data_IF_789571895601
#
_entry.id   IF_789571895601
#
_cell.length_a   1.000
_cell.length_b   1.000
_cell.length_c   1.000
_cell.angle_alpha   90.00
_cell.angle_beta   90.00
_cell.angle_gamma   90.00
#
_symmetry.space_group_name_H-M   'P 1'
#
loop_
_entity.id
_entity.type
_entity.pdbx_description
1 polymer ?
#
# COMPACT_ATOMS: atom_id res chain seq x y z
N UNK A 1 2.33 21.99 14.31
CA UNK A 1 3.14 22.47 13.04
C UNK A 1 3.00 20.60 12.56
N UNK A 2 2.80 20.38 11.27
CA UNK A 2 3.17 18.84 10.98
C UNK A 2 4.44 18.57 11.66
N UNK A 3 3.70 16.89 11.75
CA UNK A 3 4.76 16.36 12.19
C UNK A 3 6.28 15.93 11.27
N UNK A 4 7.57 16.06 12.19
CA UNK A 4 8.65 16.21 11.27
C UNK A 4 8.45 14.92 10.40
N UNK A 5 8.27 13.74 10.85
CA UNK A 5 8.25 12.57 9.72
C UNK A 5 7.58 12.76 8.37
N UNK A 6 6.32 13.57 8.59
CA UNK A 6 5.34 13.71 7.36
C UNK A 6 5.74 14.46 6.87
N UNK A 7 6.35 15.48 7.10
CA UNK A 7 7.45 16.48 6.21
C UNK A 7 8.19 15.70 5.83
N UNK A 8 8.80 14.62 6.13
CA UNK A 8 10.00 13.87 5.22
C UNK A 8 9.37 13.18 4.04
N UNK A 9 8.03 13.02 4.13
CA UNK A 9 7.25 11.86 3.62
C UNK A 9 6.90 12.84 2.40
N UNK A 10 6.14 13.59 2.68
CA UNK A 10 5.11 14.86 2.22
C UNK A 10 6.08 15.77 0.72
N UNK A 11 7.22 16.13 1.08
CA UNK A 11 8.25 16.61 0.36
C UNK A 11 8.62 15.98 -0.75
N UNK A 12 8.79 14.45 -0.73
CA UNK A 12 8.96 13.49 -1.44
C UNK A 12 8.26 13.12 -2.29
N UNK A 13 6.96 13.66 -2.67
CA UNK A 13 5.77 13.13 -3.29
C UNK A 13 6.06 14.40 -4.65
N UNK A 14 6.46 13.81 -6.04
CA UNK A 14 6.20 14.59 -7.13
C UNK A 14 4.95 14.51 -7.47
N UNK A 15 4.07 15.58 -8.32
CA UNK A 15 3.04 15.84 -9.15
C UNK A 15 2.99 15.80 -10.37
N UNK A 16 3.03 14.63 -11.11
CA UNK A 16 2.65 14.85 -12.69
C UNK A 16 0.72 15.10 -13.58
N UNK A 17 0.77 16.10 -13.50
CA UNK A 17 -0.66 16.30 -14.42
C UNK A 17 -0.82 15.85 -15.57
N UNK A 18 -2.04 15.56 -16.01
CA UNK A 18 -2.81 14.88 -17.39
C UNK A 18 -1.97 14.07 -17.51
N UNK A 19 -1.67 12.67 -16.52
CA UNK A 19 -0.93 12.06 -16.34
C UNK A 19 -1.46 11.02 -15.53
N UNK A 20 -1.79 9.28 -16.20
CA UNK A 20 -1.54 8.67 -17.60
C UNK A 20 -2.42 9.73 -18.80
N UNK A 21 -3.66 10.16 -18.31
CA UNK A 21 -4.59 11.04 -19.30
C UNK A 21 -5.01 12.24 -18.85
N UNK A 22 -5.08 12.97 -19.87
CA UNK A 22 -6.18 14.22 -19.39
C UNK A 22 -6.57 14.43 -17.92
N UNK A 23 -6.86 15.37 -17.22
CA UNK A 23 -7.24 15.45 -15.97
C UNK A 23 -6.93 14.57 -14.86
N UNK A 24 -5.78 14.06 -15.19
CA UNK A 24 -5.57 12.90 -13.69
C UNK A 24 -4.05 13.75 -13.19
N UNK A 25 -3.87 13.85 -11.54
CA UNK A 25 -2.97 14.20 -11.06
C UNK A 25 -2.11 13.17 -10.67
N UNK A 26 -1.21 12.63 -11.42
CA UNK A 26 -0.27 11.55 -10.90
C UNK A 26 0.41 11.87 -9.59
N UNK A 27 0.87 10.97 -8.62
CA UNK A 27 1.62 11.51 -7.16
C UNK A 27 2.75 10.46 -7.78
N UNK A 28 3.73 10.81 -7.87
CA UNK A 28 4.97 9.63 -8.43
C UNK A 28 5.73 9.28 -6.95
N UNK A 29 5.76 8.42 -6.12
CA UNK A 29 6.22 7.95 -5.15
C UNK A 29 7.72 7.45 -5.23
N UNK A 30 8.12 7.53 -6.57
CA UNK A 30 9.50 6.99 -6.61
C UNK A 30 10.22 7.31 -5.86
N UNK A 31 10.80 9.04 -5.82
CA UNK A 31 11.68 9.75 -5.00
C UNK A 31 11.80 9.25 -3.33
N UNK A 32 10.32 8.84 -2.39
CA UNK A 32 10.34 8.98 -1.29
C UNK A 32 10.77 7.10 -0.96
N UNK A 33 10.30 6.00 -2.01
CA UNK A 33 11.00 5.20 -2.59
C UNK A 33 12.67 4.81 -1.89
N UNK A 34 13.34 5.90 -2.93
CA UNK A 34 14.10 5.82 -3.44
C UNK A 34 15.32 6.48 -1.76
N UNK A 35 14.81 7.46 -0.81
CA UNK A 35 15.07 8.10 0.06
C UNK A 35 15.15 6.93 1.28
N UNK A 36 15.91 6.43 2.13
CA UNK A 36 15.88 5.47 3.34
C UNK A 36 15.08 6.24 3.88
N UNK A 37 15.57 7.90 4.18
CA UNK A 37 14.82 8.59 5.55
C UNK A 37 13.50 8.16 5.41
N UNK A 38 13.19 8.83 4.26
CA UNK A 38 11.59 8.92 3.92
C UNK A 38 11.13 7.55 3.87
N UNK A 39 11.44 6.71 3.29
CA UNK A 39 10.70 5.50 3.34
C UNK A 39 10.96 4.91 5.02
N UNK A 40 11.66 5.01 5.42
CA UNK A 40 11.40 4.58 6.76
C UNK A 40 10.21 5.48 7.82
N UNK A 41 10.17 6.74 7.49
CA UNK A 41 9.37 7.50 8.24
C UNK A 41 8.03 7.28 7.43
N UNK A 42 7.63 6.94 6.40
CA UNK A 42 6.60 6.09 5.64
C UNK A 42 5.89 5.23 6.56
N UNK A 43 6.99 4.32 6.55
CA UNK A 43 6.54 2.87 7.74
C UNK A 43 6.37 3.02 9.08
N UNK A 44 6.82 4.14 9.27
CA UNK A 44 7.07 4.00 11.06
C UNK A 44 5.65 5.01 10.94
N UNK A 45 5.05 5.52 10.35
CA UNK A 45 4.27 6.31 10.81
C UNK A 45 2.97 5.70 9.95
N UNK A 46 2.51 4.89 9.56
CA UNK A 46 2.05 3.73 9.14
C UNK A 46 1.54 2.68 10.35
N UNK A 47 2.71 2.28 10.68
CA UNK A 47 2.72 1.26 12.03
C UNK A 47 2.53 1.92 13.14
N UNK A 48 2.70 2.90 13.65
CA UNK A 48 2.33 4.13 14.53
C UNK A 48 0.72 3.97 14.77
N UNK A 49 0.24 4.14 13.59
CA UNK A 49 -1.27 4.11 13.01
C UNK A 49 -2.07 2.80 13.60
N UNK A 50 -1.63 1.50 13.24
CA UNK A 50 -1.54 0.67 13.17
C UNK A 50 -1.59 -0.04 14.58
N UNK A 51 -0.87 0.73 15.57
CA UNK A 51 -0.65 0.07 16.81
C UNK A 51 -1.69 1.17 18.16
N UNK A 52 -1.50 2.36 17.47
CA UNK A 52 -3.00 3.18 18.11
C UNK A 52 -4.43 2.52 17.91
N UNK A 53 -4.68 2.40 17.11
CA UNK A 53 -5.93 1.88 15.89
C UNK A 53 -6.12 -0.18 16.78
N UNK A 54 -4.93 -0.37 16.39
CA UNK A 54 -5.53 -2.11 16.84
C UNK A 54 -4.76 -2.77 18.21
N UNK A 55 -3.78 -2.07 18.61
CA UNK A 55 -2.76 -2.59 20.21
C UNK A 55 -2.00 -3.32 19.69
N UNK A 56 -1.23 -3.46 18.40
CA UNK A 56 0.22 -3.77 18.12
C UNK A 56 0.95 -3.22 19.01
N UNK A 57 1.78 -4.27 19.39
CA UNK A 57 3.12 -4.16 20.15
C UNK A 57 3.97 -3.39 19.70
N UNK A 58 4.06 -3.78 18.39
CA UNK A 58 5.73 -3.37 18.04
C UNK A 58 5.45 -2.93 16.63
N UNK A 59 7.39 -1.96 16.40
CA UNK A 59 7.32 -0.37 15.93
C UNK A 59 7.21 -0.24 14.86
N UNK A 60 8.85 -1.37 14.18
CA UNK A 60 8.43 -2.05 12.73
C UNK A 60 7.52 -3.17 11.94
N UNK A 61 7.94 -2.67 10.79
CA UNK A 61 6.76 -4.02 10.03
C UNK A 61 7.89 -5.31 10.11
N UNK A 62 8.78 -5.22 10.24
CA UNK A 62 9.72 -6.54 10.65
C UNK A 62 9.56 -6.89 12.24
N UNK A 63 9.30 -5.53 13.34
CA UNK A 63 9.28 -6.40 14.25
C UNK A 63 7.85 -6.95 14.65
N UNK A 64 6.50 -6.52 14.11
CA UNK A 64 5.35 -7.20 14.03
C UNK A 64 5.51 -8.87 13.68
N UNK A 65 6.15 -9.86 13.18
CA UNK A 65 6.39 -10.29 12.64
C UNK A 65 4.74 -11.13 11.77
N UNK A 66 4.34 -9.96 10.94
CA UNK A 66 3.89 -10.04 9.89
C UNK A 66 4.15 -10.57 8.49
N UNK A 67 3.59 -11.77 8.06
CA UNK A 67 3.80 -12.20 6.88
C UNK A 67 3.04 -10.76 5.55
N UNK A 68 3.98 -11.04 4.36
CA UNK A 68 3.50 -10.09 3.77
C UNK A 68 3.10 -11.41 2.18
N UNK A 69 1.71 -10.81 1.99
CA UNK A 69 0.58 -11.53 0.67
C UNK A 69 0.91 -10.70 -0.49
N UNK A 70 0.38 -11.62 -1.61
CA UNK A 70 0.79 -10.67 -2.99
C UNK A 70 -0.62 -10.67 -3.31
N UNK A 71 -1.49 -9.50 -3.56
CA UNK A 71 -2.63 -9.53 -4.21
C UNK A 71 -1.81 -8.98 -5.98
N UNK A 72 -2.29 -10.06 -6.71
CA UNK A 72 -2.06 -9.32 -8.34
C UNK A 72 -2.60 -9.22 -9.48
N UNK A 73 -3.08 -8.26 -10.46
CA UNK A 73 -3.51 -8.76 -11.76
C UNK A 73 -3.36 -10.17 -11.94
N UNK A 74 -4.73 -10.49 -12.99
CA UNK A 74 -5.23 -11.87 -12.81
C UNK A 74 -4.42 -12.92 -13.61
N UNK A 75 -3.65 -13.80 -13.59
CA UNK A 75 -2.70 -14.79 -14.10
C UNK A 75 -1.73 -14.50 -13.90
N UNK A 76 -1.02 -13.65 -12.61
CA UNK A 76 0.30 -13.11 -12.45
C UNK A 76 0.95 -13.87 -10.85
N UNK A 77 0.09 -14.58 -10.52
CA UNK A 77 0.41 -15.93 -9.44
C UNK A 77 0.47 -17.01 -9.32
N UNK A 78 1.07 -17.99 -9.26
CA UNK A 78 1.25 -19.55 -9.52
C UNK A 78 -0.27 -20.39 -8.69
N UNK A 79 -0.12 -21.36 -9.04
CA UNK A 79 -0.89 -22.29 -8.14
C UNK A 79 -2.22 -21.81 -7.94
N UNK A 80 -3.41 -22.40 -7.19
CA UNK A 80 -5.05 -22.11 -7.27
C UNK A 80 -5.42 -20.72 -6.87
N UNK A 81 -6.18 -20.12 -7.59
CA UNK A 81 -6.52 -18.62 -6.84
C UNK A 81 -7.89 -18.06 -6.65
N UNK A 82 -7.81 -17.52 -5.66
CA UNK A 82 -9.39 -16.67 -6.02
C UNK A 82 -9.21 -15.11 -6.06
N UNK A 83 -10.34 -14.70 -7.18
CA UNK A 83 -10.21 -13.45 -7.53
C UNK A 83 -11.05 -12.40 -7.58
N UNK A 84 -11.12 -11.32 -7.77
CA UNK A 84 -12.32 -10.54 -7.49
C UNK A 84 -12.11 -9.39 -9.11
N UNK A 85 -13.30 -9.11 -9.87
CA UNK A 85 -13.57 -8.49 -10.82
C UNK A 85 -14.06 -6.70 -9.92
N UNK A 86 -13.21 -5.99 -10.23
CA UNK A 86 -14.04 -4.43 -10.30
C UNK A 86 -13.49 -3.35 -11.46
N UNK A 87 -14.81 -2.82 -11.42
CA UNK A 87 -14.44 -1.36 -12.73
C UNK A 87 -13.96 -0.34 -12.42
N UNK A 88 -13.50 0.19 -13.11
CA UNK A 88 -12.11 1.19 -13.82
C UNK A 88 -12.81 2.32 -14.33
N UNK A 89 -12.60 3.45 -14.35
CA UNK A 89 -13.06 4.63 -14.87
C UNK A 89 -13.64 4.17 -16.29
N UNK A 90 -12.46 3.50 -17.03
CA UNK A 90 -12.32 3.16 -18.49
C UNK A 90 -11.88 1.55 -18.17
N UNK A 91 -12.89 0.87 -18.25
CA UNK A 91 -13.04 -0.52 -18.41
C UNK A 91 -12.91 -1.46 -16.91
N UNK A 92 -12.11 -2.95 -16.94
CA UNK A 92 -12.63 -3.51 -15.66
C UNK A 92 -11.13 -4.53 -15.66
N UNK A 93 -10.79 -4.62 -14.79
CA UNK A 93 -9.41 -4.84 -13.93
C UNK A 93 -9.70 -6.35 -12.86
N UNK A 94 -9.33 -7.37 -12.69
CA UNK A 94 -9.44 -8.23 -11.96
C UNK A 94 -8.14 -8.54 -11.14
N UNK A 95 -8.33 -8.31 -9.55
CA UNK A 95 -7.05 -8.59 -9.31
C UNK A 95 -7.43 -10.49 -7.88
N UNK A 96 -6.46 -10.84 -8.30
CA UNK A 96 -6.08 -12.57 -7.41
C UNK A 96 -5.34 -12.35 -6.17
N UNK A 97 -5.21 -13.59 -5.59
CA UNK A 97 -4.98 -14.17 -4.62
C UNK A 97 -4.69 -15.48 -4.27
N UNK A 98 -3.70 -16.12 -3.75
CA UNK A 98 -3.75 -17.69 -3.82
C UNK A 98 -4.35 -18.21 -2.48
N UNK A 99 -5.35 -19.07 -2.86
CA UNK A 99 -6.43 -19.80 -1.75
C UNK A 99 -6.15 -20.11 -0.84
N UNK A 100 -5.13 -20.24 -0.10
CA UNK A 100 -4.35 -20.96 0.88
C UNK A 100 -3.96 -19.48 1.74
N UNK A 101 -3.97 -17.85 1.19
CA UNK A 101 -3.24 -17.47 1.52
C UNK A 101 -3.61 -16.89 3.29
N UNK A 102 -5.13 -17.51 2.92
CA UNK A 102 -5.64 -17.06 4.42
C UNK A 102 -6.05 -18.03 5.33
N UNK A 103 -6.31 -17.72 6.45
CA UNK A 103 -6.83 -18.54 7.74
C UNK A 103 -8.15 -17.61 7.94
N UNK A 104 -9.42 -18.73 8.42
CA UNK A 104 -10.36 -18.14 8.85
C UNK A 104 -10.14 -17.43 10.69
N UNK A 105 -10.32 -16.62 10.70
CA UNK A 105 -10.21 -15.61 11.57
C UNK A 105 -8.57 -14.86 11.92
N UNK A 106 -8.18 -14.68 11.10
CA UNK A 106 -6.77 -13.90 10.59
C UNK A 106 -7.71 -12.25 10.19
N UNK A 107 -6.51 -11.52 11.06
CA UNK A 107 -7.25 -9.96 10.91
C UNK A 107 -6.12 -9.64 9.58
N UNK A 108 -5.76 -9.03 9.22
CA UNK A 108 -5.63 -8.45 7.42
C UNK A 108 -5.35 -7.02 7.51
N UNK A 109 -4.46 -6.55 7.31
CA UNK A 109 -4.13 -5.61 6.80
C UNK A 109 -3.56 -5.18 5.45
N UNK A 110 -4.18 -3.82 4.14
CA UNK A 110 -4.33 -4.14 2.86
C UNK A 110 -3.51 -2.70 3.24
N UNK A 111 -2.47 -2.70 2.26
CA UNK A 111 -1.49 -1.28 2.19
C UNK A 111 -1.04 -1.34 0.74
N UNK A 112 -1.83 0.05 0.37
CA UNK A 112 -1.37 0.34 -1.20
C UNK A 112 -0.75 1.62 -1.21
N UNK A 113 -0.02 1.95 -1.91
CA UNK A 113 0.83 3.47 -1.93
C UNK A 113 0.62 4.50 -2.70
N UNK A 114 -1.12 4.56 -3.52
CA UNK A 114 -2.14 5.17 -3.64
C UNK A 114 -3.09 4.58 -3.75
N UNK A 115 -4.90 5.30 -3.22
CA UNK A 115 -5.83 5.11 -3.67
C UNK A 115 -6.38 6.62 -3.74
N UNK A 116 -6.64 6.19 -5.32
CA UNK A 116 -7.85 7.18 -5.91
C UNK A 116 -9.12 7.59 -4.72
N UNK A 117 -9.84 8.52 -5.32
CA UNK A 117 -10.81 8.77 -4.70
C UNK A 117 -12.09 8.91 -6.34
#
# INVERSE_FOLDING_TARGET
MADPELQLVARRIRSFPDFPTPGVVFRDISPLLKDPASFRAAIGLMMGHLKATHGAESTTSQELGLGCMLIRKRGKLPGPTVWVSYMLEYGKADLEIQKDTLEPGQRVVVVDDLSGV
#
